data_IF_711055949519
#
_entry.id   IF_711055949519
#
_cell.length_a   1.000
_cell.length_b   1.000
_cell.length_c   1.000
_cell.angle_alpha   90.00
_cell.angle_beta   90.00
_cell.angle_gamma   90.00
#
_symmetry.space_group_name_H-M   'P 1'
#
loop_
_entity.id
_entity.type
_entity.pdbx_description
1 polymer ?
#
# COMPACT_ATOMS: atom_id res chain seq x y z
N UNK A 1 -26.10 -17.11 -7.25
CA UNK A 1 -25.81 -15.83 -6.92
C UNK A 1 -24.65 -16.03 -7.45
N UNK A 2 -23.93 -14.96 -8.43
CA UNK A 2 -22.43 -15.03 -9.05
C UNK A 2 -22.36 -14.39 -8.90
N UNK A 3 -20.74 -13.72 -8.47
CA UNK A 3 -20.34 -12.63 -8.35
C UNK A 3 -19.74 -12.21 -7.51
N UNK A 4 -18.41 -11.85 -7.19
CA UNK A 4 -17.43 -11.53 -6.54
C UNK A 4 -16.16 -12.73 -6.02
N UNK A 5 -15.72 -13.30 -6.45
CA UNK A 5 -14.68 -14.21 -6.41
C UNK A 5 -13.82 -14.15 -7.94
N UNK A 6 -13.61 -13.39 -8.56
CA UNK A 6 -12.46 -13.25 -9.37
C UNK A 6 -10.91 -12.97 -8.87
N UNK A 7 -10.04 -12.94 -9.69
CA UNK A 7 -8.68 -12.73 -8.98
C UNK A 7 -8.51 -11.13 -8.91
N UNK A 8 -8.09 -10.74 -7.78
CA UNK A 8 -8.25 -9.45 -7.20
C UNK A 8 -6.69 -8.70 -7.85
N UNK A 9 -6.96 -7.76 -8.86
CA UNK A 9 -5.56 -6.84 -9.50
C UNK A 9 -5.41 -5.92 -9.17
N UNK A 10 -4.00 -5.43 -8.88
CA UNK A 10 -3.86 -4.06 -8.00
C UNK A 10 -2.28 -3.82 -9.39
N UNK A 11 -2.41 -2.29 -8.66
CA UNK A 11 -0.95 -1.88 -9.85
C UNK A 11 -0.95 -0.63 -7.99
N UNK A 12 0.77 -0.61 -8.28
CA UNK A 12 1.97 0.45 -7.23
C UNK A 12 2.71 0.77 -8.25
N UNK A 13 2.85 1.70 -7.33
CA UNK A 13 4.09 2.86 -8.51
C UNK A 13 5.22 1.96 -7.63
N UNK A 14 6.63 1.97 -7.99
CA UNK A 14 7.75 1.68 -7.24
C UNK A 14 8.42 2.77 -6.21
N UNK A 15 8.55 2.27 -5.30
CA UNK A 15 9.14 3.22 -4.45
C UNK A 15 8.04 2.96 -3.07
N UNK A 16 6.45 3.58 -3.74
CA UNK A 16 5.84 3.20 -2.72
C UNK A 16 5.06 2.32 -1.59
N UNK A 17 4.73 2.70 -0.47
CA UNK A 17 4.04 2.26 0.42
C UNK A 17 3.04 1.32 -0.56
N UNK A 18 2.79 -0.24 -0.05
CA UNK A 18 1.09 -0.36 -0.61
C UNK A 18 0.55 -1.63 -0.25
N UNK A 19 -0.48 -2.17 0.13
CA UNK A 19 -0.71 -2.99 1.01
C UNK A 19 -2.31 -4.08 0.14
N UNK A 20 -1.65 -5.44 -0.19
CA UNK A 20 -2.37 -6.58 -0.12
C UNK A 20 -3.22 -6.47 1.12
N UNK A 21 -4.89 -6.18 0.42
CA UNK A 21 -5.89 -6.03 1.22
C UNK A 21 -6.93 -7.21 1.26
N UNK A 22 -7.12 -7.65 2.79
CA UNK A 22 -7.84 -8.93 2.79
C UNK A 22 -9.18 -8.62 2.84
N UNK A 23 -9.52 -7.46 3.73
CA UNK A 23 -11.05 -7.33 3.58
C UNK A 23 -11.89 -8.43 4.85
N UNK A 24 -10.91 -9.09 5.45
CA UNK A 24 -11.62 -10.33 6.74
C UNK A 24 -10.85 -9.46 7.75
N UNK A 25 -11.72 -10.03 8.58
CA UNK A 25 -11.71 -9.83 10.14
C UNK A 25 -11.42 -11.46 10.60
N UNK A 26 -10.08 -11.50 11.09
CA UNK A 26 -9.31 -12.54 11.75
C UNK A 26 -10.28 -12.97 12.70
N UNK A 27 -10.45 -13.97 13.19
CA UNK A 27 -10.79 -14.29 14.51
C UNK A 27 -9.85 -15.24 15.29
N UNK A 28 -9.80 -15.45 16.18
CA UNK A 28 -8.80 -15.26 17.52
C UNK A 28 -8.67 -17.09 16.90
N UNK A 29 -7.06 -17.39 16.72
CA UNK A 29 -6.97 -18.53 16.69
C UNK A 29 -6.69 -18.66 15.12
N UNK A 30 -7.15 -17.91 14.13
CA UNK A 30 -7.40 -17.41 12.96
C UNK A 30 -5.58 -18.11 12.09
N UNK A 31 -5.13 -18.77 11.15
CA UNK A 31 -3.81 -18.54 11.05
C UNK A 31 -4.18 -17.86 9.66
N UNK A 32 -3.26 -17.34 9.10
CA UNK A 32 -2.99 -16.56 7.63
C UNK A 32 -1.38 -16.83 7.26
N UNK A 33 -1.53 -17.45 5.69
CA UNK A 33 -0.60 -17.65 4.89
C UNK A 33 -0.49 -16.87 4.14
N UNK A 34 0.57 -16.19 3.68
CA UNK A 34 0.94 -15.59 2.55
C UNK A 34 1.59 -15.94 1.51
N UNK A 35 1.93 -16.84 0.17
CA UNK A 35 2.90 -16.84 -0.67
C UNK A 35 2.61 -16.22 -1.75
N UNK A 36 4.17 -16.17 -2.27
CA UNK A 36 4.26 -15.44 -3.50
C UNK A 36 5.21 -16.92 -5.08
N UNK A 37 4.39 -16.97 -5.68
CA UNK A 37 4.83 -18.16 -6.81
C UNK A 37 5.21 -19.30 -5.82
N UNK A 38 4.25 -19.86 -5.11
CA UNK A 38 4.15 -20.93 -4.45
C UNK A 38 5.33 -21.14 -3.18
N UNK A 39 6.17 -20.25 -2.84
CA UNK A 39 7.02 -19.96 -2.15
C UNK A 39 6.16 -18.81 -0.86
N UNK A 40 6.34 -19.59 0.31
CA UNK A 40 6.11 -18.73 1.50
C UNK A 40 6.65 -17.39 1.49
N UNK A 41 5.86 -16.44 2.36
CA UNK A 41 6.39 -14.97 1.81
C UNK A 41 6.36 -15.01 3.94
N UNK A 42 4.81 -14.96 4.31
CA UNK A 42 4.79 -14.68 5.85
C UNK A 42 3.80 -15.27 6.43
N UNK A 43 3.46 -16.03 7.47
CA UNK A 43 2.82 -16.84 8.26
C UNK A 43 2.44 -16.29 9.84
N UNK A 44 1.41 -16.08 10.34
CA UNK A 44 0.82 -15.57 11.53
C UNK A 44 -0.11 -15.97 12.31
N UNK A 45 -0.54 -15.67 13.32
CA UNK A 45 -1.67 -16.27 13.96
C UNK A 45 -2.31 -15.59 14.46
N UNK A 46 -3.74 -14.65 14.76
CA UNK A 46 -4.74 -13.70 14.97
C UNK A 46 -4.26 -13.96 16.79
N UNK A 47 -4.24 -12.44 17.24
CA UNK A 47 -3.56 -12.72 18.65
C UNK A 47 -2.39 -12.76 19.16
N UNK A 48 -1.72 -13.34 18.44
CA UNK A 48 -0.41 -13.77 18.78
C UNK A 48 0.81 -13.58 17.73
N UNK A 49 0.99 -12.45 18.30
CA UNK A 49 2.41 -11.91 17.71
C UNK A 49 3.82 -13.06 17.68
N UNK A 50 3.88 -14.11 18.38
CA UNK A 50 5.27 -14.83 18.81
C UNK A 50 5.18 -16.08 17.48
N UNK A 51 3.55 -15.84 16.89
CA UNK A 51 3.71 -16.96 15.59
C UNK A 51 3.73 -16.64 14.09
N UNK A 52 4.23 -15.28 14.15
CA UNK A 52 4.78 -14.36 12.76
C UNK A 52 6.09 -15.14 12.62
N UNK A 53 6.20 -15.62 11.37
CA UNK A 53 7.10 -16.04 10.55
C UNK A 53 7.29 -15.30 9.47
N UNK A 54 8.78 -15.03 8.74
CA UNK A 54 8.59 -14.54 7.41
C UNK A 54 9.71 -15.56 6.41
N UNK A 55 9.28 -15.86 5.10
CA UNK A 55 10.61 -16.37 4.25
C UNK A 55 11.40 -15.80 4.30
N UNK A 56 12.50 -16.88 3.61
CA UNK A 56 13.55 -16.50 3.72
C UNK A 56 14.06 -15.67 2.02
N UNK A 57 13.13 -15.68 1.16
CA UNK A 57 13.51 -14.87 -0.11
C UNK A 57 14.09 -13.31 0.26
N UNK A 58 15.05 -13.53 -0.09
CA UNK A 58 15.88 -11.84 0.09
C UNK A 58 15.45 -10.99 -0.43
N UNK A 59 14.69 -10.90 -1.55
CA UNK A 59 13.84 -9.88 -2.59
C UNK A 59 12.71 -9.33 -1.01
N UNK A 60 11.95 -9.93 -0.32
CA UNK A 60 10.49 -9.25 0.59
C UNK A 60 11.26 -9.03 2.08
N UNK A 61 12.72 -9.54 1.90
CA UNK A 61 13.08 -9.16 3.68
C UNK A 61 13.42 -8.10 3.92
N UNK A 62 12.69 -7.50 4.83
CA UNK A 62 12.68 -6.12 5.81
C UNK A 62 11.68 -5.18 4.90
N UNK A 63 11.03 -5.48 4.00
CA UNK A 63 9.85 -4.78 3.32
C UNK A 63 8.71 -4.93 3.36
N UNK A 64 8.10 -6.41 3.98
CA UNK A 64 7.30 -6.69 4.29
C UNK A 64 6.56 -6.57 5.35
N UNK A 65 5.21 -6.82 6.05
CA UNK A 65 5.12 -6.40 7.41
C UNK A 65 3.16 -7.11 6.94
N UNK A 66 3.50 -8.22 8.17
CA UNK A 66 1.68 -8.86 8.27
C UNK A 66 0.99 -7.91 9.37
N UNK A 67 -0.35 -7.71 8.62
CA UNK A 67 -1.32 -7.03 9.34
C UNK A 67 -1.69 -8.69 10.29
N UNK A 68 -1.90 -8.94 12.02
CA UNK A 68 -2.23 -9.98 12.16
C UNK A 68 -3.78 -9.94 13.19
N UNK A 69 -4.53 -8.73 12.43
CA UNK A 69 -6.18 -8.31 12.70
C UNK A 69 -6.76 -9.04 11.37
N UNK A 70 -6.33 -8.13 10.28
CA UNK A 70 -6.58 -8.25 9.46
C UNK A 70 -6.14 -8.98 7.51
N UNK A 71 -4.86 -9.94 8.49
CA UNK A 71 -4.13 -10.55 7.51
C UNK A 71 -4.06 -9.98 6.18
N UNK A 72 -3.40 -8.76 6.32
CA UNK A 72 -2.85 -7.69 5.44
C UNK A 72 -1.97 -7.95 4.89
N UNK A 73 -0.80 -8.21 3.98
CA UNK A 73 0.61 -8.10 3.59
C UNK A 73 0.68 -6.33 3.13
N UNK A 74 1.61 -6.15 3.68
CA UNK A 74 1.89 -4.56 3.29
C UNK A 74 3.20 -4.77 3.04
N UNK A 75 3.66 -3.63 2.16
CA UNK A 75 4.86 -3.58 1.30
C UNK A 75 5.63 -2.10 1.96
N UNK A 76 6.74 -1.72 2.66
CA UNK A 76 7.04 -0.36 3.27
C UNK A 76 7.79 0.28 1.52
N UNK A 77 8.17 -0.51 1.20
CA UNK A 77 8.48 0.05 -0.63
C UNK A 77 8.28 -0.96 -1.57
N UNK A 78 7.33 -0.72 -2.94
CA UNK A 78 6.98 -1.61 -3.78
C UNK A 78 8.27 -1.96 -5.13
N UNK A 79 9.05 -2.61 -5.54
CA UNK A 79 9.37 -2.85 -6.51
C UNK A 79 8.96 -3.63 -7.75
N UNK A 80 9.40 -2.72 -9.08
CA UNK A 80 9.11 -3.42 -10.36
C UNK A 80 9.13 -5.50 -10.05
N UNK A 81 10.22 -5.78 -9.20
CA UNK A 81 10.38 -7.00 -9.28
C UNK A 81 9.45 -8.11 -8.36
N UNK A 82 8.78 -7.38 -7.29
CA UNK A 82 7.31 -7.54 -6.78
C UNK A 82 6.24 -7.80 -7.80
N UNK A 83 6.17 -7.26 -8.66
CA UNK A 83 5.40 -8.07 -9.64
C UNK A 83 5.17 -9.45 -9.89
N UNK A 84 4.17 -9.60 -9.34
CA UNK A 84 3.65 -11.45 -9.73
C UNK A 84 1.83 -11.66 -9.12
N UNK A 85 2.00 -12.97 -9.05
CA UNK A 85 0.68 -13.50 -8.25
C UNK A 85 1.11 -13.63 -6.96
N UNK A 86 0.27 -13.20 -6.17
CA UNK A 86 0.09 -13.54 -4.78
C UNK A 86 -0.69 -14.32 -3.68
N UNK A 87 -0.55 -15.63 -2.68
CA UNK A 87 -1.78 -16.67 -2.68
C UNK A 87 -2.02 -15.89 -1.33
N UNK A 88 -3.30 -15.69 -0.71
CA UNK A 88 -3.48 -15.53 0.41
C UNK A 88 -4.55 -16.97 0.97
N UNK A 89 -3.78 -17.71 2.03
CA UNK A 89 -4.38 -18.62 2.65
C UNK A 89 -5.18 -18.47 4.52
N UNK A 90 -5.90 -18.31 4.24
CA UNK A 90 -6.83 -18.28 5.92
C UNK A 90 -7.52 -19.57 7.03
N UNK A 91 -6.54 -20.08 7.64
CA UNK A 91 -7.56 -21.45 8.12
C UNK A 91 -8.25 -21.10 9.16
N UNK A 92 -9.03 -21.52 9.48
CA UNK A 92 -9.95 -21.45 10.66
C UNK A 92 -10.11 -22.51 11.73
N UNK A 93 -10.11 -22.30 12.65
CA UNK A 93 -10.41 -23.87 13.57
C UNK A 93 -12.01 -24.75 13.45
N UNK A 94 -12.76 -23.67 12.83
CA UNK A 94 -14.12 -23.90 12.42
C UNK A 94 -14.08 -24.94 10.81
N UNK A 95 -13.07 -25.57 10.19
CA UNK A 95 -13.10 -25.66 8.88
C UNK A 95 -13.35 -25.39 7.84
N UNK A 96 -13.70 -23.88 7.98
CA UNK A 96 -13.65 -22.93 6.89
C UNK A 96 -12.76 -22.40 6.15
N UNK A 97 -11.73 -22.60 4.97
CA UNK A 97 -10.11 -22.33 4.63
C UNK A 97 -10.75 -21.15 3.61
N UNK A 98 -10.48 -19.88 3.52
CA UNK A 98 -10.28 -18.73 2.38
C UNK A 98 -9.22 -18.69 1.79
N UNK A 99 -8.99 -18.66 0.40
CA UNK A 99 -8.14 -18.75 -0.63
C UNK A 99 -8.70 -17.56 -1.28
N UNK A 100 -7.30 -16.74 -1.84
CA UNK A 100 -7.50 -15.81 -2.41
C UNK A 100 -6.29 -15.55 -3.27
N UNK A 101 -6.75 -14.87 -4.70
CA UNK A 101 -5.38 -14.75 -5.18
C UNK A 101 -5.23 -13.29 -5.42
N UNK A 102 -4.19 -12.24 -5.69
CA UNK A 102 -3.97 -11.23 -5.42
C UNK A 102 -3.01 -11.14 -6.82
N UNK A 103 -2.89 -10.54 -8.07
CA UNK A 103 -2.39 -9.86 -9.22
C UNK A 103 -1.76 -8.60 -8.91
N UNK A 104 -0.33 -8.51 -8.41
CA UNK A 104 0.25 -7.41 -8.59
C UNK A 104 1.03 -6.50 -9.50
N UNK A 105 1.10 -5.47 -9.93
CA UNK A 105 1.45 -5.20 -10.98
C UNK A 105 2.58 -3.70 -10.57
N UNK A 106 3.59 -3.66 -10.91
CA UNK A 106 4.26 -2.40 -10.14
C UNK A 106 4.47 -1.62 -10.89
N UNK A 107 4.64 -0.81 -11.04
CA UNK A 107 5.20 0.33 -12.84
C UNK A 107 5.91 0.86 -12.48
N UNK A 108 7.08 1.34 -12.92
CA UNK A 108 8.50 2.00 -13.21
C UNK A 108 7.83 3.61 -12.32
N UNK A 109 8.28 4.34 -11.72
CA UNK A 109 8.44 5.96 -11.04
C UNK A 109 9.12 6.49 -12.63
N UNK A 110 8.84 6.48 -13.74
CA UNK A 110 9.12 7.79 -14.48
C UNK A 110 9.42 8.95 -13.98
N UNK A 111 10.12 9.39 -13.04
CA UNK A 111 10.13 11.05 -12.30
C UNK A 111 11.22 11.73 -13.73
N UNK A 112 10.39 12.13 -15.08
CA UNK A 112 10.81 13.27 -15.35
C UNK A 112 10.51 14.38 -14.72
N UNK A 113 11.45 15.03 -13.81
CA UNK A 113 11.71 16.17 -13.13
C UNK A 113 11.95 17.18 -13.63
N UNK A 114 11.03 18.53 -13.41
CA UNK A 114 10.84 19.49 -14.00
C UNK A 114 10.06 19.99 -15.25
N UNK A 115 9.26 20.63 -14.77
CA UNK A 115 7.99 21.85 -16.01
C UNK A 115 7.87 22.69 -14.43
N UNK A 116 8.80 23.65 -13.70
CA UNK A 116 8.43 24.72 -12.89
C UNK A 116 7.69 25.42 -14.80
N UNK A 117 6.46 25.52 -14.33
CA UNK A 117 5.46 26.19 -14.97
C UNK A 117 5.86 27.77 -14.36
N UNK A 118 6.68 28.55 -14.79
CA UNK A 118 7.27 30.25 -15.25
C UNK A 118 5.78 30.77 -14.69
N UNK A 119 4.59 31.03 -13.55
CA UNK A 119 4.00 32.17 -13.75
C UNK A 119 4.54 33.20 -14.33
N UNK A 120 3.97 34.41 -15.52
CA UNK A 120 4.57 35.23 -15.64
C UNK A 120 3.81 36.38 -14.23
N UNK A 121 4.98 36.67 -13.90
CA UNK A 121 4.59 37.98 -12.93
C UNK A 121 3.91 39.34 -14.23
N UNK A 122 2.32 39.27 -13.84
CA UNK A 122 1.99 40.54 -14.64
C UNK A 122 2.04 41.71 -13.61
N UNK A 123 3.34 42.24 -13.94
CA UNK A 123 3.53 43.61 -13.18
C UNK A 123 2.69 44.50 -13.97
N UNK A 124 1.58 45.32 -12.96
CA UNK A 124 1.22 46.74 -13.18
C UNK A 124 0.93 47.19 -12.17
N UNK A 125 1.64 48.14 -11.82
CA UNK A 125 1.48 49.27 -10.92
C UNK A 125 0.05 50.02 -11.08
N UNK A 126 -0.22 50.65 -9.82
CA UNK A 126 -1.42 51.94 -10.12
C UNK A 126 -0.97 52.15 -8.50
N UNK A 127 -0.49 53.70 -8.69
CA UNK A 127 0.08 54.54 -7.71
C UNK A 127 -1.33 55.12 -7.55
N UNK A 128 -1.94 55.20 -6.40
CA UNK A 128 -2.94 56.26 -5.69
C UNK A 128 -2.36 56.94 -4.27
N UNK A 129 -2.03 58.20 -4.80
CA UNK A 129 -1.99 59.42 -4.23
C UNK A 129 -2.01 59.16 -2.37
N UNK A 130 -0.93 59.50 -1.82
CA UNK A 130 -0.99 59.99 -0.21
C UNK A 130 -2.04 61.88 -0.41
N UNK A 131 -3.01 62.18 -0.33
CA UNK A 131 -3.27 63.63 0.31
C UNK A 131 -3.23 63.52 1.75
N UNK A 132 -1.60 64.00 1.53
CA UNK A 132 -1.64 64.55 3.37
C UNK A 132 -2.39 65.55 3.19
N UNK A 133 -3.46 66.19 4.40
CA UNK A 133 -3.80 67.56 5.45
C UNK A 133 -3.88 67.19 7.12
N UNK A 134 -3.22 68.20 7.33
CA UNK A 134 -3.22 68.02 8.69
C UNK A 134 -4.26 68.42 9.81
N UNK A 135 -4.37 67.70 10.88
CA UNK A 135 -4.29 68.96 12.28
C UNK A 135 -5.22 68.29 13.07
N UNK A 136 -4.36 68.64 14.35
CA UNK A 136 -5.08 68.44 15.61
C UNK A 136 -6.96 69.34 15.97
N UNK A 137 -7.14 68.75 16.78
CA UNK A 137 -7.94 69.30 18.09
C UNK A 137 -9.11 68.31 18.79
#
# INVERSE_FOLDING_TARGET
>A
MNGMFGPKTLSAKEGEYFGLYTEILLRKEDQVQWSFEGKILATGMNRDLTKTSYGDDERFRDRIELDHRRGDLLFTKAKTSDTGVYHLEVSSCKRTTIHREYTLTVLENTENESETVEIPVSSQEDVGGVDEQEMMS
#
